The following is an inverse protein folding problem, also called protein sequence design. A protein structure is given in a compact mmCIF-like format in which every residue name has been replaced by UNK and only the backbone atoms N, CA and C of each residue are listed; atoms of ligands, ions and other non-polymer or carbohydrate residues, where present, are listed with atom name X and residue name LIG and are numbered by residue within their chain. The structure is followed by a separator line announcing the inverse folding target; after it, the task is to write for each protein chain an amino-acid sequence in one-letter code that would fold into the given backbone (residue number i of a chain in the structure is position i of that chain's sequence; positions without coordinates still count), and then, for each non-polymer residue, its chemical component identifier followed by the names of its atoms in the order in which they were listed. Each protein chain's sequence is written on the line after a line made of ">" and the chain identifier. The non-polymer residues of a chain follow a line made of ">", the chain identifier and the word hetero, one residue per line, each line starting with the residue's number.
data_IF_046762174787
#
_entry.id   IF_046762174787
#
_cell.length_a   1.000
_cell.length_b   1.000
_cell.length_c   1.000
_cell.angle_alpha   90.00
_cell.angle_beta   90.00
_cell.angle_gamma   90.00
#
_symmetry.space_group_name_H-M   'P 1'
#
loop_
_entity.id
_entity.type
_entity.pdbx_description
1 polymer ?
#
# COMPACT_ATOMS: atom_id res chain seq x y z
N UNK A 1 -4.66 -8.60 -31.21
CA UNK A 1 -3.52 -8.58 -29.91
C UNK A 1 -4.21 -9.31 -28.48
N UNK A 2 -2.75 -10.36 -27.70
CA UNK A 2 -3.16 -10.89 -26.97
C UNK A 2 -2.92 -9.51 -25.52
N UNK A 3 -4.15 -10.09 -24.86
CA UNK A 3 -4.10 -9.05 -23.16
C UNK A 3 -3.34 -9.45 -22.37
N UNK A 4 -2.22 -8.72 -22.10
CA UNK A 4 -0.96 -8.85 -20.98
C UNK A 4 -1.73 -9.29 -19.37
N UNK A 5 -1.88 -9.79 -19.07
CA UNK A 5 -2.22 -10.14 -17.53
C UNK A 5 -1.15 -9.89 -16.77
N UNK A 6 -1.21 -8.59 -15.77
CA UNK A 6 -0.21 -7.97 -15.32
C UNK A 6 -0.15 -8.41 -13.28
N UNK A 7 -1.45 -8.74 -13.17
CA UNK A 7 -1.37 -9.32 -11.65
C UNK A 7 -3.10 -9.72 -11.97
N UNK A 8 -3.53 -11.20 -10.70
CA UNK A 8 -5.21 -11.23 -10.22
C UNK A 8 -5.00 -11.17 -9.24
N UNK A 9 -6.17 -11.07 -8.32
CA UNK A 9 -6.75 -11.34 -6.44
C UNK A 9 -7.62 -11.91 -7.09
N UNK A 10 -8.48 -12.36 -6.04
CA UNK A 10 -9.53 -13.48 -5.76
C UNK A 10 -9.99 -12.91 -4.77
N UNK A 11 -10.94 -12.68 -4.41
CA UNK A 11 -11.79 -11.97 -3.06
C UNK A 11 -12.72 -12.70 -2.68
N UNK A 12 -12.52 -13.72 -1.65
CA UNK A 12 -14.19 -14.23 -1.34
C UNK A 12 -14.53 -13.62 0.46
N UNK A 13 -16.16 -13.65 0.47
CA UNK A 13 -16.80 -13.13 2.12
C UNK A 13 -17.33 -14.26 2.10
N UNK A 14 -17.62 -15.15 3.35
CA UNK A 14 -18.16 -16.13 3.81
C UNK A 14 -19.46 -15.61 4.98
N UNK A 15 -19.51 -16.66 5.74
CA UNK A 15 -20.79 -16.62 6.76
C UNK A 15 -19.97 -15.75 8.13
N UNK A 16 -19.17 -15.73 8.27
CA UNK A 16 -17.94 -14.87 9.56
C UNK A 16 -18.15 -13.65 8.46
N UNK A 17 -19.14 -12.20 9.63
CA UNK A 17 -18.85 -10.93 9.31
C UNK A 17 -17.74 -10.57 8.79
N UNK A 18 -17.57 -9.44 7.86
CA UNK A 18 -16.49 -8.76 7.15
C UNK A 18 -14.98 -9.53 6.99
N UNK A 19 -15.11 -10.74 7.42
CA UNK A 19 -13.84 -11.15 7.12
C UNK A 19 -14.04 -12.14 5.97
N UNK A 20 -13.00 -11.58 4.86
CA UNK A 20 -12.67 -12.13 3.26
C UNK A 20 -11.21 -12.79 3.38
N UNK A 21 -11.57 -13.75 2.61
CA UNK A 21 -9.92 -14.65 1.89
C UNK A 21 -9.68 -13.89 0.54
N UNK A 22 -8.53 -13.81 0.81
CA UNK A 22 -8.07 -13.26 -0.16
C UNK A 22 -6.89 -14.56 -0.92
N UNK A 23 -6.86 -14.50 -2.24
CA UNK A 23 -5.93 -15.26 -3.07
C UNK A 23 -4.69 -14.03 -4.35
N UNK A 24 -4.10 -13.90 -3.93
CA UNK A 24 -3.08 -13.21 -4.66
C UNK A 24 -1.58 -13.46 -5.22
N UNK A 25 -1.58 -14.12 -6.39
CA UNK A 25 -0.99 -15.31 -7.33
C UNK A 25 -0.70 -16.29 -6.05
N UNK A 26 0.86 -16.54 -5.40
CA UNK A 26 0.95 -17.95 -4.50
C UNK A 26 0.63 -17.42 -2.93
N UNK A 27 0.10 -16.06 -2.70
CA UNK A 27 0.13 -15.54 -1.63
C UNK A 27 -1.49 -15.77 -0.75
N UNK A 28 -2.09 -16.26 0.07
CA UNK A 28 -3.28 -16.02 1.11
C UNK A 28 -3.29 -14.69 2.20
N UNK A 29 -4.19 -14.08 2.21
CA UNK A 29 -4.25 -13.26 2.93
C UNK A 29 -5.47 -13.12 3.52
N UNK A 30 -5.55 -12.25 4.84
CA UNK A 30 -6.91 -12.21 5.29
C UNK A 30 -7.40 -10.78 5.40
N UNK A 31 -8.71 -10.30 4.85
CA UNK A 31 -8.67 -8.73 5.61
C UNK A 31 -9.88 -9.24 6.59
N UNK A 32 -10.05 -8.30 7.38
CA UNK A 32 -11.46 -8.24 8.21
C UNK A 32 -11.66 -6.90 9.20
N UNK A 33 -12.92 -6.71 9.27
CA UNK A 33 -12.83 -5.11 9.98
C UNK A 33 -12.90 -5.49 11.47
N UNK A 34 -12.40 -4.42 12.58
CA UNK A 34 -12.08 -4.64 13.35
C UNK A 34 -13.45 -5.24 14.39
N UNK A 35 -13.47 -5.77 15.57
CA UNK A 35 -14.26 -6.20 16.69
C UNK A 35 -15.37 -5.21 16.81
N UNK A 36 -14.66 -4.02 17.04
CA UNK A 36 -15.40 -2.78 16.92
C UNK A 36 -16.79 -2.27 16.01
N UNK A 37 -16.36 -2.76 14.58
CA UNK A 37 -17.24 -2.74 13.46
C UNK A 37 -18.14 -3.86 12.81
N UNK A 38 -17.89 -4.93 14.01
CA UNK A 38 -18.48 -6.25 13.81
C UNK A 38 -17.64 -6.99 13.19
N UNK A 39 -16.15 -6.92 12.82
CA UNK A 39 -15.53 -8.08 12.20
C UNK A 39 -15.30 -9.10 13.53
N UNK A 40 -13.84 -10.29 12.75
CA UNK A 40 -13.18 -10.46 14.42
C UNK A 40 -12.06 -9.55 14.17
N UNK A 41 -11.61 -9.16 13.99
CA UNK A 41 -10.18 -8.31 13.37
C UNK A 41 -8.58 -9.78 13.13
N UNK A 42 -9.34 -10.86 12.08
CA UNK A 42 -8.66 -11.94 11.93
C UNK A 42 -7.20 -11.42 10.99
N UNK A 43 -7.65 -9.86 10.20
CA UNK A 43 -6.08 -9.73 9.45
C UNK A 43 -6.43 -8.03 9.71
N UNK A 44 -6.17 -7.50 8.75
CA UNK A 44 -5.98 -5.82 8.57
C UNK A 44 -7.27 -5.44 8.22
N UNK A 45 -7.54 -4.20 8.23
CA UNK A 45 -8.82 -3.77 7.88
C UNK A 45 -8.67 -3.45 6.00
N UNK A 46 -9.85 -3.80 5.37
CA UNK A 46 -9.73 -3.17 3.91
C UNK A 46 -9.20 -2.08 3.45
N UNK A 47 -8.85 -0.90 4.22
CA UNK A 47 -8.64 0.14 3.99
C UNK A 47 -6.98 0.30 4.53
N UNK A 48 -6.78 -0.63 5.70
CA UNK A 48 -5.73 -0.88 5.56
C UNK A 48 -4.54 -1.68 4.62
N UNK A 49 -5.67 -2.55 3.92
CA UNK A 49 -4.74 -3.02 2.86
C UNK A 49 -4.68 -2.34 1.55
N UNK A 50 -5.73 -1.50 1.46
CA UNK A 50 -5.41 -0.43 0.31
C UNK A 50 -4.25 0.46 0.76
N UNK A 51 -3.85 1.31 1.46
CA UNK A 51 -2.85 1.56 2.09
C UNK A 51 -1.31 0.68 1.98
N UNK A 52 -1.62 -0.24 2.67
CA UNK A 52 -0.49 -1.12 2.51
C UNK A 52 -0.26 -1.52 0.48
N UNK A 53 -0.86 -1.64 -0.04
CA UNK A 53 -0.69 -1.52 -1.50
C UNK A 53 -0.13 -0.39 -2.42
N UNK A 54 -0.38 0.55 -1.83
CA UNK A 54 -0.30 1.58 -1.90
C UNK A 54 0.98 2.18 -1.57
N UNK A 55 1.14 1.74 -0.53
CA UNK A 55 2.89 2.33 0.32
C UNK A 55 3.96 1.22 -0.16
N UNK A 56 3.44 0.15 -0.69
CA UNK A 56 4.64 -1.14 -1.37
C UNK A 56 4.74 -0.55 -3.03
N UNK A 57 3.34 -0.22 -3.77
CA UNK A 57 3.86 0.19 -5.00
C UNK A 57 4.79 1.92 -5.02
N UNK A 58 4.73 2.64 -4.02
CA UNK A 58 4.86 4.04 -3.79
C UNK A 58 6.73 3.85 -3.88
N UNK A 59 6.82 2.88 -2.60
CA UNK A 59 8.23 2.44 -2.80
C UNK A 59 9.23 1.80 -3.10
N UNK A 60 8.47 1.15 -4.29
CA UNK A 60 9.10 0.41 -4.94
C UNK A 60 9.61 1.11 -6.50
N UNK A 61 8.64 1.66 -6.61
CA UNK A 61 8.28 3.17 -7.47
C UNK A 61 9.56 4.21 -7.70
N UNK A 62 9.69 4.73 -6.34
CA UNK A 62 10.86 5.92 -5.69
C UNK A 62 12.36 4.91 -5.70
N UNK A 63 12.37 3.64 -5.34
CA UNK A 63 13.56 2.71 -5.18
C UNK A 63 13.77 2.28 -6.45
N UNK A 64 13.36 2.23 -7.54
CA UNK A 64 13.09 1.92 -8.98
C UNK A 64 13.66 3.22 -9.66
N UNK A 65 13.17 4.64 -9.31
CA UNK A 65 13.24 5.90 -10.14
C UNK A 65 14.71 6.60 -9.42
N UNK A 66 15.22 5.85 -8.04
CA UNK A 66 16.95 6.66 -7.84
C UNK A 66 17.40 5.86 -8.17
N UNK A 67 17.31 4.20 -8.23
CA UNK A 67 18.52 3.31 -9.04
C UNK A 67 18.59 3.70 -10.54
N UNK A 68 17.67 4.45 -11.37
CA UNK A 68 18.03 4.27 -12.88
C UNK A 68 18.51 5.69 -12.80
N UNK A 69 18.24 6.20 -12.01
CA UNK A 69 19.31 7.74 -11.98
C UNK A 69 20.51 7.46 -11.37
N UNK A 70 21.42 6.30 -10.62
CA UNK A 70 22.21 6.47 -10.01
C UNK A 70 22.38 7.15 -8.35
N UNK A 71 21.17 7.25 -8.30
CA UNK A 71 21.38 8.22 -7.18
C UNK A 71 21.63 7.06 -5.56
N UNK A 72 22.15 7.79 -4.40
CA UNK A 72 22.92 7.21 -3.43
C UNK A 72 21.41 6.97 -2.04
N UNK A 73 20.18 6.71 -2.46
CA UNK A 73 19.47 6.73 -2.20
C UNK A 73 19.38 4.98 -1.01
N UNK A 74 19.34 4.65 0.41
CA UNK A 74 19.44 3.34 0.99
C UNK A 74 18.10 3.10 1.44
N UNK A 75 17.71 3.70 1.97
CA UNK A 75 16.26 3.43 2.67
C UNK A 75 15.20 4.23 2.55
N UNK A 76 13.65 3.96 1.77
CA UNK A 76 12.52 4.82 2.09
C UNK A 76 11.78 4.13 3.02
N UNK A 77 11.02 4.96 4.07
CA UNK A 77 9.77 4.42 4.52
C UNK A 77 8.83 5.70 4.45
N UNK A 78 7.33 4.32 3.87
CA UNK A 78 6.56 5.07 3.33
C UNK A 78 5.66 5.03 4.44
N UNK A 79 4.76 6.57 4.97
CA UNK A 79 3.45 6.39 6.20
C UNK A 79 2.22 6.90 5.19
N UNK A 80 1.30 6.37 5.37
CA UNK A 80 -0.15 6.76 4.66
C UNK A 80 -1.13 6.68 5.72
N UNK A 81 -1.88 7.69 5.72
CA UNK A 81 -3.50 8.09 6.44
C UNK A 81 -4.39 8.24 5.93
N UNK A 82 -5.47 7.49 5.63
CA UNK A 82 -6.85 7.58 5.28
C UNK A 82 -7.46 8.69 6.08
N UNK A 83 -7.54 9.96 5.90
CA UNK A 83 -8.51 10.99 6.39
C UNK A 83 -9.99 11.00 5.77
N UNK A 84 -11.21 11.25 6.50
CA UNK A 84 -12.74 11.25 6.05
C UNK A 84 -13.04 12.56 6.50
N UNK A 85 -13.64 13.42 5.44
CA UNK A 85 -14.08 15.14 6.15
C UNK A 85 -15.19 15.13 4.95
N UNK A 86 -15.82 16.17 5.28
CA UNK A 86 -17.01 16.82 4.24
C UNK A 86 -17.14 16.55 3.06
N UNK A 87 -15.76 16.91 2.29
CA UNK A 87 -15.30 16.71 1.22
C UNK A 87 -14.56 15.34 0.42
N UNK A 88 -15.01 14.61 1.08
CA UNK A 88 -14.75 13.03 0.96
C UNK A 88 -13.34 12.54 1.77
N UNK A 89 -13.02 11.29 1.09
CA UNK A 89 -11.69 10.67 1.18
C UNK A 89 -10.09 11.05 1.07
N UNK A 90 -9.29 11.55 1.68
CA UNK A 90 -8.37 11.58 0.96
C UNK A 90 -7.12 10.86 2.03
N UNK A 91 -6.09 10.25 1.42
CA UNK A 91 -5.21 10.02 1.64
C UNK A 91 -3.58 10.85 1.76
N UNK A 92 -3.19 11.22 3.43
CA UNK A 92 -2.42 11.56 3.20
C UNK A 92 -0.76 11.00 3.46
N UNK A 93 0.17 11.54 2.89
CA UNK A 93 1.75 10.65 2.27
C UNK A 93 2.86 11.31 2.99
N UNK A 94 3.59 10.60 4.07
CA UNK A 94 4.49 11.33 4.35
C UNK A 94 6.17 9.97 3.97
N UNK A 95 7.13 10.53 3.62
CA UNK A 95 8.24 9.66 3.19
C UNK A 95 9.75 10.66 3.82
N UNK A 96 10.28 9.18 4.47
CA UNK A 96 10.75 9.17 4.69
C UNK A 96 12.35 9.08 4.09
N UNK A 97 12.82 9.33 3.48
CA UNK A 97 13.90 9.45 3.28
C UNK A 97 15.52 9.27 3.26
N UNK A 98 16.52 8.11 3.33
CA UNK A 98 17.43 7.69 3.98
C UNK A 98 18.91 7.59 2.82
N UNK A 99 19.76 8.55 3.23
CA UNK A 99 20.60 8.17 2.09
C UNK A 99 21.53 9.62 1.58
N UNK A 100 22.35 9.21 0.90
CA UNK A 100 23.64 10.42 1.14
C UNK A 100 22.78 11.61 0.04
N UNK A 101 21.54 11.91 -0.76
CA UNK A 101 21.03 12.66 -1.49
C UNK A 101 21.38 14.22 -1.32
N UNK A 102 21.20 15.07 -2.32
CA UNK A 102 21.29 15.98 -2.58
C UNK A 102 20.08 16.91 -2.10
N UNK A 103 19.25 18.43 -2.12
CA UNK A 103 18.26 18.40 -1.82
C UNK A 103 17.24 18.72 -3.02
N UNK A 104 17.98 18.46 -4.30
CA UNK A 104 17.66 18.44 -6.01
C UNK A 104 16.49 16.96 -6.04
N UNK A 105 17.90 15.80 -5.27
CA UNK A 105 17.33 15.08 -5.63
C UNK A 105 16.32 14.35 -4.36
N UNK A 106 16.35 14.97 -3.23
CA UNK A 106 14.92 14.75 -2.00
C UNK A 106 13.72 15.26 -2.78
N UNK A 107 13.75 16.34 -3.26
CA UNK A 107 12.87 17.45 -3.59
C UNK A 107 11.76 16.50 -4.76
N UNK A 108 13.03 15.79 -5.42
CA UNK A 108 12.10 14.98 -6.77
C UNK A 108 11.66 13.63 -6.14
N UNK A 109 11.82 13.22 -5.17
CA UNK A 109 11.19 11.86 -4.52
C UNK A 109 9.54 12.12 -3.96
N UNK A 110 9.88 13.72 -3.21
CA UNK A 110 8.62 14.12 -2.57
C UNK A 110 7.28 14.13 -3.22
#
# INVERSE_FOLDING_TARGET
>A
MAQLKLSHVHAAIGAVRYAVAIEAGPHRLTADESVKLGGQGAGPAPFDLVLSGLGACTAATLKMYAEHKGWPLDALDVDLVLLRDDGGDRIERTLHVHGALDDTQRAKLA
#
